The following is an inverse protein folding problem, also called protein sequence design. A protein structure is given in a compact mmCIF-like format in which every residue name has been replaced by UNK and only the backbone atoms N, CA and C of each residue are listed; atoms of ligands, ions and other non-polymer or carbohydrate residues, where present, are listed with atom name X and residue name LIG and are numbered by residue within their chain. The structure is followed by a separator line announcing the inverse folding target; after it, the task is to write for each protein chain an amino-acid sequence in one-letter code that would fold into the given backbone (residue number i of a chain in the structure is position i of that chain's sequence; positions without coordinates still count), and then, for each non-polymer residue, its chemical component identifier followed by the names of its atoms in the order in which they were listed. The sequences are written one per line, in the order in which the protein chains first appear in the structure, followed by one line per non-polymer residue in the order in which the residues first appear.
data_IF_422609042575
#
_entry.id   IF_422609042575
#
_cell.length_a   1.000
_cell.length_b   1.000
_cell.length_c   1.000
_cell.angle_alpha   90.00
_cell.angle_beta   90.00
_cell.angle_gamma   90.00
#
_symmetry.space_group_name_H-M   'P 1'
#
loop_
_entity.id
_entity.type
_entity.pdbx_description
1 polymer ?
#
# COMPACT_ATOMS: atom_id res chain seq x y z
N UNK A 1 -4.97 0.07 -21.75
CA UNK A 1 -5.93 -0.17 -20.77
C UNK A 1 -5.75 1.24 -19.72
N UNK A 2 -6.06 2.42 -19.74
CA UNK A 2 -5.06 2.96 -18.37
C UNK A 2 -5.91 4.42 -17.71
N UNK A 3 -7.05 4.41 -18.35
CA UNK A 3 -8.23 5.72 -17.51
C UNK A 3 -8.87 4.88 -16.90
N UNK A 4 -9.44 4.16 -16.32
CA UNK A 4 -10.12 3.69 -15.14
C UNK A 4 -9.22 2.99 -14.19
N UNK A 5 -7.68 2.97 -14.41
CA UNK A 5 -6.65 3.10 -13.25
C UNK A 5 -6.06 4.11 -12.68
N UNK A 6 -6.33 5.00 -13.91
CA UNK A 6 -5.85 6.80 -13.42
C UNK A 6 -7.21 7.21 -12.36
N UNK A 7 -8.30 6.84 -12.96
CA UNK A 7 -9.34 6.82 -12.07
C UNK A 7 -9.96 6.96 -10.88
N UNK A 8 -8.94 5.40 -10.57
CA UNK A 8 -9.19 4.73 -9.40
C UNK A 8 -7.99 4.95 -8.41
N UNK A 9 -6.97 5.39 -8.88
CA UNK A 9 -5.84 6.13 -8.13
C UNK A 9 -5.82 7.57 -7.44
N UNK A 10 -6.91 8.04 -8.34
CA UNK A 10 -7.42 9.34 -8.08
C UNK A 10 -8.79 9.51 -7.25
N UNK A 11 -9.06 8.49 -6.95
CA UNK A 11 -10.29 8.40 -5.80
C UNK A 11 -9.68 7.70 -4.31
N UNK A 12 -9.15 6.86 -4.84
CA UNK A 12 -8.20 6.63 -3.41
C UNK A 12 -7.08 7.59 -2.79
N UNK A 13 -6.30 8.55 -3.59
CA UNK A 13 -6.07 9.41 -3.26
C UNK A 13 -6.82 10.37 -2.78
N UNK A 14 -7.81 10.53 -3.12
CA UNK A 14 -8.65 11.83 -2.34
C UNK A 14 -9.66 11.42 -1.84
N UNK A 15 -9.78 9.66 -1.27
CA UNK A 15 -10.43 9.68 0.27
C UNK A 15 -9.61 9.67 1.07
N UNK A 16 -8.40 9.13 0.83
CA UNK A 16 -7.39 9.50 1.79
C UNK A 16 -6.62 10.72 2.10
N UNK A 17 -6.56 11.60 1.18
CA UNK A 17 -6.23 12.95 1.90
C UNK A 17 -7.50 13.67 2.27
N UNK A 18 -8.89 13.24 1.89
CA UNK A 18 -10.22 14.07 2.82
C UNK A 18 -10.42 12.84 3.78
N UNK A 19 -9.95 12.13 4.25
CA UNK A 19 -9.99 10.91 5.52
C UNK A 19 -8.71 11.71 6.28
N UNK A 20 -7.67 11.94 6.06
CA UNK A 20 -6.47 12.78 6.59
C UNK A 20 -7.03 13.98 7.02
N UNK A 21 -7.61 14.86 6.09
CA UNK A 21 -7.89 16.13 6.01
C UNK A 21 -9.00 16.23 7.39
N UNK A 22 -9.64 15.50 7.44
CA UNK A 22 -10.94 15.31 8.33
C UNK A 22 -10.53 14.51 9.61
N UNK A 23 -9.40 14.30 9.65
CA UNK A 23 -8.77 13.52 11.07
C UNK A 23 -8.56 14.44 12.13
N UNK A 24 -8.32 15.61 11.86
CA UNK A 24 -7.97 17.14 12.92
C UNK A 24 -9.21 17.21 14.30
N UNK A 25 -10.62 16.97 12.98
CA UNK A 25 -11.79 17.35 13.51
C UNK A 25 -12.32 16.03 14.64
N UNK A 26 -12.13 14.85 13.87
CA UNK A 26 -12.31 13.71 14.52
C UNK A 26 -11.60 13.45 15.91
N UNK A 27 -10.50 13.91 16.01
CA UNK A 27 -9.54 14.10 17.34
C UNK A 27 -10.27 14.64 18.47
N UNK A 28 -10.26 16.13 17.46
CA UNK A 28 -10.70 16.72 18.77
C UNK A 28 -12.00 16.72 19.36
N UNK A 29 -13.32 16.28 18.67
CA UNK A 29 -14.09 15.63 18.93
C UNK A 29 -14.19 14.02 19.90
N UNK A 30 -12.99 13.51 19.81
CA UNK A 30 -12.79 12.23 20.45
C UNK A 30 -12.25 12.29 21.34
N UNK A 31 -11.87 13.81 22.24
CA UNK A 31 -11.09 14.23 23.85
C UNK A 31 -9.53 12.80 23.57
N UNK A 32 -8.91 12.75 22.73
CA UNK A 32 -7.79 11.90 22.96
C UNK A 32 -6.88 13.07 23.42
N UNK A 33 -5.39 12.30 24.10
CA UNK A 33 -4.25 13.53 24.18
C UNK A 33 -3.76 13.20 23.09
N UNK A 34 -2.71 14.55 22.73
CA UNK A 34 -2.61 14.97 21.28
C UNK A 34 -1.31 13.65 21.13
N UNK A 35 -0.82 13.19 21.45
CA UNK A 35 0.51 12.35 21.66
C UNK A 35 0.01 10.60 21.14
N UNK A 36 -0.91 10.22 21.03
CA UNK A 36 -1.04 9.12 20.02
C UNK A 36 -2.11 8.86 18.89
N UNK A 37 -3.23 9.98 19.19
CA UNK A 37 -4.09 9.61 18.02
C UNK A 37 -3.49 9.89 16.14
N UNK A 38 -2.49 11.03 15.78
CA UNK A 38 -1.70 11.18 15.29
C UNK A 38 -1.18 10.53 14.45
N UNK A 39 0.35 9.69 15.63
CA UNK A 39 1.43 8.53 15.05
C UNK A 39 0.38 7.60 14.86
N UNK A 40 -0.62 6.83 15.47
CA UNK A 40 -2.07 5.66 15.10
C UNK A 40 -2.55 6.19 13.56
N UNK A 41 -2.96 7.10 13.13
CA UNK A 41 -3.76 7.19 11.73
C UNK A 41 -2.20 7.42 10.80
N UNK A 42 -1.08 8.20 11.39
CA UNK A 42 -0.05 7.89 9.84
C UNK A 42 0.02 6.55 9.51
N UNK A 43 0.52 5.69 10.81
CA UNK A 43 0.87 4.03 10.67
C UNK A 43 -0.46 3.80 10.25
N UNK A 44 -1.50 3.82 10.06
CA UNK A 44 -2.73 3.01 9.88
C UNK A 44 -2.74 3.73 8.36
N UNK A 45 -2.86 4.63 7.74
CA UNK A 45 -2.75 5.66 6.25
C UNK A 45 -1.12 4.47 5.65
N UNK A 46 -0.14 4.58 6.21
CA UNK A 46 1.06 3.77 6.17
C UNK A 46 0.69 2.47 5.74
N UNK A 47 0.05 1.60 6.56
CA UNK A 47 -0.24 0.46 6.35
C UNK A 47 -1.14 -0.41 5.30
N UNK A 48 -2.26 0.65 5.58
CA UNK A 48 -2.91 0.65 3.85
C UNK A 48 -2.38 0.65 2.94
N UNK A 49 -1.90 2.10 2.21
CA UNK A 49 -0.95 2.07 1.50
C UNK A 49 0.11 0.69 1.18
N UNK A 50 0.43 0.32 1.90
CA UNK A 50 1.41 -1.10 1.98
C UNK A 50 0.78 -2.11 1.73
N UNK A 51 -0.82 -1.67 2.06
CA UNK A 51 -1.65 -3.47 2.04
C UNK A 51 -2.30 -3.33 0.65
N UNK A 52 -2.07 -1.82 0.10
CA UNK A 52 -2.58 -2.03 -1.35
C UNK A 52 -2.01 -1.90 -2.45
N UNK A 53 -0.25 -1.62 -1.95
CA UNK A 53 0.95 -2.32 -2.83
C UNK A 53 1.32 -3.96 -2.70
N UNK A 54 0.72 -4.40 -1.80
CA UNK A 54 0.40 -6.07 -1.74
C UNK A 54 -0.40 -6.78 -2.03
N UNK A 55 -0.96 -6.00 -2.84
CA UNK A 55 -2.91 -6.96 -3.59
C UNK A 55 -2.13 -6.85 -5.11
N UNK A 56 -1.86 -8.55 -4.91
CA UNK A 56 -1.69 -8.69 -6.73
C UNK A 56 -2.78 -8.28 -7.74
N UNK A 57 -3.58 -7.56 -8.05
CA UNK A 57 -4.52 -6.32 -8.20
C UNK A 57 -3.08 -5.62 -8.54
N UNK A 58 -2.32 -5.01 -7.86
CA UNK A 58 -1.59 -3.89 -8.53
C UNK A 58 -0.66 -4.72 -9.87
N UNK A 59 0.33 -5.98 -9.42
CA UNK A 59 0.90 -6.47 -10.29
C UNK A 59 0.16 -6.77 -11.15
N UNK A 60 -0.87 -6.92 -11.70
CA UNK A 60 -1.25 -6.92 -12.84
C UNK A 60 -1.76 -5.64 -13.57
N UNK A 61 -1.73 -4.44 -13.25
CA UNK A 61 -1.63 -3.47 -13.91
C UNK A 61 -0.09 -2.91 -13.94
N UNK A 62 0.87 -3.73 -13.37
CA UNK A 62 2.22 -3.37 -13.77
C UNK A 62 2.76 -3.75 -15.03
N UNK A 63 3.51 -2.91 -15.96
CA UNK A 63 4.37 -3.70 -16.82
C UNK A 63 4.95 -4.59 -16.49
N UNK A 64 5.64 -5.53 -17.37
CA UNK A 64 6.34 -7.02 -17.14
C UNK A 64 7.70 -6.57 -15.91
N UNK A 65 8.13 -5.24 -16.71
CA UNK A 65 9.67 -5.19 -16.25
C UNK A 65 9.42 -4.65 -14.87
N UNK A 66 8.49 -4.49 -13.99
CA UNK A 66 7.84 -3.65 -12.94
C UNK A 66 7.06 -4.63 -11.92
N UNK A 67 6.80 -6.42 -12.73
CA UNK A 67 6.04 -7.06 -11.80
C UNK A 67 7.12 -7.85 -10.54
N UNK A 68 6.68 -8.04 -9.49
CA UNK A 68 7.44 -9.13 -8.73
C UNK A 68 7.81 -10.02 -9.18
N UNK A 69 8.72 -10.37 -9.47
CA UNK A 69 9.50 -12.23 -10.10
C UNK A 69 9.43 -12.43 -8.68
N UNK A 70 8.85 -14.05 -8.77
CA UNK A 70 9.19 -14.53 -7.69
C UNK A 70 10.88 -15.34 -7.19
N UNK A 71 11.35 -14.49 -6.45
CA UNK A 71 13.09 -14.73 -6.47
C UNK A 71 13.69 -16.31 -6.80
N UNK A 72 12.73 -17.08 -6.37
CA UNK A 72 12.41 -18.57 -6.39
C UNK A 72 13.05 -19.57 -8.22
N UNK A 73 11.95 -18.48 -8.96
CA UNK A 73 12.20 -18.68 -10.63
C UNK A 73 13.66 -18.75 -11.17
N UNK A 74 14.21 -17.44 -10.27
CA UNK A 74 15.64 -17.17 -11.01
C UNK A 74 17.52 -17.97 -10.50
N UNK A 75 17.21 -18.37 -9.23
CA UNK A 75 18.04 -19.04 -9.29
C UNK A 75 18.36 -20.26 -9.34
N UNK A 76 19.45 -20.01 -9.78
CA UNK A 76 19.86 -21.96 -10.23
C UNK A 76 19.62 -23.02 -10.10
N UNK A 77 19.47 -24.18 -10.44
CA UNK A 77 19.07 -25.35 -9.40
C UNK A 77 20.70 -25.35 -8.66
N UNK A 78 20.21 -25.56 -7.47
CA UNK A 78 21.83 -25.76 -6.34
C UNK A 78 22.31 -27.37 -6.78
N UNK A 79 23.21 -27.43 -7.39
CA UNK A 79 23.56 -28.76 -7.97
C UNK A 79 23.22 -30.20 -6.48
N UNK A 80 22.88 -30.55 -6.58
CA UNK A 80 23.27 -31.77 -5.12
C UNK A 80 24.30 -32.50 -4.91
N UNK A 81 24.54 -31.83 -4.05
CA UNK A 81 25.95 -32.63 -3.48
C UNK A 81 25.90 -33.92 -3.67
N UNK A 82 26.74 -34.73 -4.56
CA UNK A 82 26.40 -36.27 -4.43
C UNK A 82 27.86 -36.78 -3.52
N UNK A 83 27.49 -37.27 -2.65
CA UNK A 83 28.31 -38.05 -1.39
C UNK A 83 28.64 -39.04 -1.78
#
# INVERSE_FOLDING_TARGET
MKDSTRRLARTVFAVVAGAAAGMPLLVHTAGLPDTLPGLGAVLAVSGAITRLLALPLVDSWLPSWLRSAPIRAELPPIPAVRE
#
